data_IF_468845346852
#
_entry.id   IF_468845346852
#
_cell.length_a   1.000
_cell.length_b   1.000
_cell.length_c   1.000
_cell.angle_alpha   90.00
_cell.angle_beta   90.00
_cell.angle_gamma   90.00
#
_symmetry.space_group_name_H-M   'P 1'
#
loop_
_entity.id
_entity.type
_entity.pdbx_description
1 polymer ?
#
# COMPACT_ATOMS: atom_id res chain seq x y z
N UNK A 1 -21.90 -21.73 39.20
CA UNK A 1 -20.64 -20.33 38.35
C UNK A 1 -20.81 -21.05 37.39
N UNK A 2 -21.77 -20.54 36.02
CA UNK A 2 -21.52 -21.04 35.09
C UNK A 2 -20.66 -20.72 33.92
N UNK A 3 -19.50 -22.18 33.61
CA UNK A 3 -18.52 -21.91 33.04
C UNK A 3 -18.23 -21.29 31.48
N UNK A 4 -17.53 -19.85 31.68
CA UNK A 4 -17.52 -19.16 30.21
C UNK A 4 -16.52 -19.60 29.57
N UNK A 5 -15.41 -20.55 29.74
CA UNK A 5 -14.20 -21.01 29.03
C UNK A 5 -14.38 -21.84 27.79
N UNK A 6 -15.70 -22.45 27.33
CA UNK A 6 -15.80 -22.71 26.01
C UNK A 6 -16.32 -22.04 24.95
N UNK A 7 -17.05 -20.75 25.32
CA UNK A 7 -17.32 -19.77 23.80
C UNK A 7 -16.00 -19.09 24.04
N UNK A 8 -15.46 -18.36 24.75
CA UNK A 8 -14.02 -17.78 24.58
C UNK A 8 -13.01 -18.22 23.76
N UNK A 9 -12.78 -19.61 23.85
CA UNK A 9 -12.36 -20.47 22.83
C UNK A 9 -12.60 -20.76 21.17
N UNK A 10 -13.71 -20.56 21.57
CA UNK A 10 -14.71 -20.76 20.01
C UNK A 10 -14.38 -19.56 18.97
N UNK A 11 -14.94 -18.11 20.00
CA UNK A 11 -14.04 -16.52 19.00
C UNK A 11 -13.03 -16.73 18.72
N UNK A 12 -12.09 -17.03 19.39
CA UNK A 12 -10.69 -17.06 19.84
C UNK A 12 -10.02 -17.47 18.25
N UNK A 13 -10.27 -18.87 18.15
CA UNK A 13 -10.00 -19.63 16.91
C UNK A 13 -11.10 -19.46 15.69
N UNK A 14 -12.27 -18.87 15.67
CA UNK A 14 -12.61 -18.20 14.30
C UNK A 14 -11.50 -16.89 14.06
N UNK A 15 -11.88 -15.97 15.19
CA UNK A 15 -11.05 -15.01 14.85
C UNK A 15 -9.35 -15.20 14.64
N UNK A 16 -8.44 -16.10 14.54
CA UNK A 16 -7.31 -16.82 14.30
C UNK A 16 -7.44 -17.09 12.91
N UNK A 17 -8.60 -17.83 12.57
CA UNK A 17 -8.47 -18.05 11.27
C UNK A 17 -9.01 -17.68 9.95
N UNK A 18 -9.93 -16.44 10.58
CA UNK A 18 -10.45 -15.20 9.52
C UNK A 18 -8.69 -14.07 9.47
N UNK A 19 -7.84 -14.14 10.20
CA UNK A 19 -7.24 -12.93 9.73
C UNK A 19 -6.04 -14.04 9.82
N UNK A 20 -5.50 -15.65 9.57
CA UNK A 20 -4.57 -16.60 8.66
C UNK A 20 -4.82 -16.41 7.07
N UNK A 21 -6.43 -16.14 6.92
CA UNK A 21 -7.39 -16.53 5.77
C UNK A 21 -6.66 -15.24 5.15
N UNK A 22 -7.22 -13.84 5.84
CA UNK A 22 -7.21 -12.86 5.34
C UNK A 22 -5.70 -12.22 4.63
N UNK A 23 -4.49 -12.71 5.59
CA UNK A 23 -3.22 -12.57 5.28
C UNK A 23 -2.84 -13.59 4.04
N UNK A 24 -3.62 -14.58 4.04
CA UNK A 24 -2.76 -15.55 2.63
C UNK A 24 -3.57 -15.11 1.36
N UNK A 25 -4.68 -14.58 1.42
CA UNK A 25 -5.22 -13.73 0.24
C UNK A 25 -4.59 -12.19 -0.09
N UNK A 26 -4.23 -11.51 0.50
CA UNK A 26 -3.09 -10.87 0.92
C UNK A 26 -1.76 -11.20 -0.06
N UNK A 27 -1.19 -12.29 0.71
CA UNK A 27 -0.32 -12.64 0.27
C UNK A 27 0.02 -13.24 -1.40
N UNK A 28 -1.23 -13.88 -1.58
CA UNK A 28 -1.67 -14.08 -3.13
C UNK A 28 -1.74 -12.95 -4.05
N UNK A 29 -2.46 -12.17 -3.57
CA UNK A 29 -2.31 -10.86 -4.41
C UNK A 29 -1.33 -9.99 -4.32
N UNK A 30 -0.51 -10.00 -3.99
CA UNK A 30 0.77 -9.38 -3.75
C UNK A 30 1.61 -10.15 -4.90
N UNK A 31 1.58 -11.50 -4.79
CA UNK A 31 2.50 -12.46 -5.41
C UNK A 31 1.90 -12.50 -7.30
N UNK A 32 0.81 -12.11 -7.46
CA UNK A 32 0.11 -12.02 -8.71
C UNK A 32 0.21 -10.83 -9.13
N UNK A 33 0.69 -9.91 -7.95
CA UNK A 33 1.03 -8.41 -8.76
C UNK A 33 2.02 -8.80 -9.39
N UNK A 34 3.07 -8.66 -8.36
CA UNK A 34 4.68 -9.31 -8.69
C UNK A 34 4.76 -9.58 -9.94
N UNK A 35 3.80 -10.87 -10.37
CA UNK A 35 4.27 -11.41 -11.76
C UNK A 35 3.37 -10.83 -12.93
N UNK A 36 2.03 -10.04 -12.42
CA UNK A 36 1.85 -9.09 -13.74
C UNK A 36 3.18 -7.84 -13.75
N UNK A 37 3.75 -7.28 -12.81
CA UNK A 37 4.38 -6.53 -12.87
C UNK A 37 5.68 -6.82 -14.15
N UNK A 38 6.23 -8.35 -13.57
CA UNK A 38 7.73 -8.67 -14.26
C UNK A 38 6.89 -9.02 -15.51
N UNK A 39 5.69 -9.17 -15.89
CA UNK A 39 5.20 -9.66 -17.00
C UNK A 39 4.88 -8.45 -18.43
N UNK A 40 3.96 -7.67 -17.82
CA UNK A 40 3.36 -6.42 -18.54
C UNK A 40 4.32 -5.30 -18.29
N UNK A 41 5.37 -4.85 -17.60
CA UNK A 41 5.66 -3.83 -16.57
C UNK A 41 4.30 -2.82 -16.08
N UNK A 42 3.32 -3.44 -15.58
CA UNK A 42 2.07 -2.93 -15.44
C UNK A 42 1.78 -3.67 -13.89
N UNK A 43 0.95 -2.73 -12.68
CA UNK A 43 0.68 -3.26 -11.59
C UNK A 43 0.19 -2.37 -11.16
N UNK A 44 -0.63 -2.49 -9.84
CA UNK A 44 -1.62 -1.85 -9.29
C UNK A 44 -1.32 -1.82 -7.65
N UNK A 45 -0.82 -0.95 -7.10
CA UNK A 45 -0.53 -0.89 -5.65
C UNK A 45 -1.92 -0.55 -4.77
N UNK A 46 -3.05 -1.09 -3.70
CA UNK A 46 -3.52 -0.18 -3.56
C UNK A 46 -2.84 0.66 -1.74
N UNK A 47 -2.95 1.95 -1.81
CA UNK A 47 -3.02 2.90 -0.80
C UNK A 47 -3.45 4.06 -0.86
N UNK A 48 -2.93 4.47 1.22
CA UNK A 48 -3.58 5.98 1.50
C UNK A 48 -2.68 6.86 1.24
N UNK A 49 -2.29 7.82 0.20
CA UNK A 49 -1.47 8.54 0.08
C UNK A 49 -1.88 10.39 1.08
N UNK A 50 -0.73 10.66 1.14
CA UNK A 50 -1.05 12.65 1.88
C UNK A 50 0.48 13.24 1.04
N UNK A 51 -0.46 13.91 0.35
CA UNK A 51 0.55 15.18 -0.24
C UNK A 51 -0.34 16.18 -1.02
N UNK A 52 0.08 17.10 -0.74
CA UNK A 52 -0.63 18.17 -0.65
C UNK A 52 -0.36 19.08 -1.93
N UNK A 53 0.54 18.89 -2.39
CA UNK A 53 0.72 19.48 -4.04
C UNK A 53 0.23 18.86 -5.12
N UNK A 54 0.24 17.66 -5.03
CA UNK A 54 -0.46 16.84 -5.94
C UNK A 54 -2.07 16.28 -6.28
N UNK A 55 -2.70 16.58 -4.32
CA UNK A 55 -3.45 16.28 -4.60
C UNK A 55 -4.69 17.15 -3.72
N UNK A 56 -4.14 18.50 -3.79
CA UNK A 56 -4.66 19.73 -2.98
C UNK A 56 -4.94 19.29 -1.39
N UNK A 57 -5.90 20.46 -1.02
CA UNK A 57 -6.04 20.44 0.52
C UNK A 57 -6.57 19.37 1.31
N UNK A 58 -6.26 18.27 0.87
CA UNK A 58 -7.08 16.80 1.28
C UNK A 58 -5.42 16.25 2.35
N UNK A 59 -5.92 16.27 3.26
CA UNK A 59 -4.70 15.51 4.43
C UNK A 59 -4.20 14.06 3.82
N UNK A 60 -5.51 13.26 3.45
CA UNK A 60 -5.33 11.79 2.62
C UNK A 60 -6.28 11.37 1.99
N UNK A 61 -5.77 11.10 0.97
CA UNK A 61 -7.18 9.80 -0.02
C UNK A 61 -6.33 8.53 0.08
N UNK A 62 -7.78 7.73 -0.58
CA UNK A 62 -6.96 6.37 -0.91
C UNK A 62 -7.18 6.11 -2.66
N UNK A 63 -6.65 5.42 -2.69
CA UNK A 63 -6.11 4.89 -4.34
C UNK A 63 -5.06 3.97 -4.34
N UNK A 64 -4.81 3.72 -5.62
CA UNK A 64 -4.00 2.68 -6.32
C UNK A 64 -2.64 3.24 -6.92
N UNK A 65 -1.39 3.38 -6.68
CA UNK A 65 0.00 3.64 -7.30
C UNK A 65 -0.35 2.86 -8.22
N UNK A 66 0.15 3.31 -9.52
CA UNK A 66 0.31 2.31 -10.85
C UNK A 66 1.26 2.78 -11.53
N UNK A 67 1.57 1.64 -12.20
CA UNK A 67 3.07 1.31 -13.36
C UNK A 67 2.15 1.38 -14.45
N UNK A 68 2.62 2.10 -14.98
CA UNK A 68 2.20 2.16 -16.43
C UNK A 68 3.77 1.56 -17.36
N UNK A 69 3.14 1.48 -18.88
CA UNK A 69 4.31 1.25 -19.81
C UNK A 69 5.42 2.70 -19.96
N UNK A 70 6.63 2.27 -19.83
CA UNK A 70 7.32 2.90 -19.53
C UNK A 70 7.98 3.49 -18.14
N UNK A 71 7.35 2.80 -17.64
CA UNK A 71 7.87 3.17 -15.86
C UNK A 71 7.21 4.20 -15.08
N UNK A 72 6.35 4.95 -15.50
CA UNK A 72 5.98 6.22 -15.40
C UNK A 72 4.35 5.79 -13.82
N UNK A 73 5.07 5.99 -12.75
CA UNK A 73 4.06 6.14 -11.89
C UNK A 73 3.50 7.13 -11.80
N UNK A 74 2.07 6.63 -11.50
CA UNK A 74 1.01 7.37 -11.25
C UNK A 74 -0.13 6.54 -9.45
N UNK A 75 -0.64 8.16 -9.04
CA UNK A 75 -1.40 7.67 -8.40
C UNK A 75 -2.90 8.11 -9.14
N UNK A 76 -3.69 6.90 -8.97
CA UNK A 76 -5.16 6.65 -9.68
C UNK A 76 -6.36 6.58 -8.37
N UNK A 77 -7.39 7.16 -8.26
CA UNK A 77 -8.27 7.20 -7.58
C UNK A 77 -9.74 7.26 -8.55
N UNK A 78 -10.70 6.71 -7.73
CA UNK A 78 -12.36 6.57 -8.28
C UNK A 78 -12.42 7.97 -8.70
N UNK A 79 -12.95 8.08 -10.10
CA UNK A 79 -14.06 9.29 -10.61
C UNK A 79 -12.90 10.73 -11.21
N UNK A 80 -11.31 10.22 -11.07
CA UNK A 80 -11.26 11.30 -10.56
C UNK A 80 -9.34 11.28 -12.01
N UNK A 81 -9.07 12.33 -12.52
CA UNK A 81 -7.57 11.61 -13.19
C UNK A 81 -6.48 11.30 -12.60
N UNK A 82 -5.76 10.38 -13.03
CA UNK A 82 -4.48 9.73 -12.63
C UNK A 82 -3.64 11.25 -12.18
N UNK A 83 -2.78 10.80 -11.46
CA UNK A 83 -1.65 12.06 -10.36
C UNK A 83 -0.34 11.90 -10.87
N UNK A 84 0.53 12.16 -11.68
CA UNK A 84 1.88 11.60 -11.87
C UNK A 84 2.48 11.36 -10.51
N UNK A 85 3.16 10.20 -9.87
CA UNK A 85 3.36 10.21 -8.69
C UNK A 85 5.52 10.57 -9.03
N UNK A 86 6.22 11.24 -8.21
CA UNK A 86 7.68 11.86 -9.02
C UNK A 86 8.24 10.63 -7.87
N UNK A 87 9.09 10.36 -8.34
CA UNK A 87 10.54 9.56 -7.95
C UNK A 87 11.26 9.99 -7.31
N UNK A 88 11.67 9.14 -6.26
CA UNK A 88 13.02 10.02 -5.37
C UNK A 88 13.89 8.83 -5.07
N UNK A 89 14.98 9.03 -5.17
CA UNK A 89 16.17 8.18 -4.96
C UNK A 89 16.20 8.02 -3.04
N UNK A 90 15.84 8.99 -2.19
CA UNK A 90 15.35 9.07 -0.96
C UNK A 90 14.12 8.77 -0.40
N UNK A 91 13.58 7.57 -0.31
CA UNK A 91 12.67 6.80 0.32
C UNK A 91 12.84 6.54 1.63
N UNK A 92 12.08 6.81 2.55
CA UNK A 92 11.93 6.02 4.08
C UNK A 92 10.51 5.39 4.16
N UNK A 93 10.96 3.60 4.55
CA UNK A 93 10.05 3.21 5.16
C UNK A 93 9.92 3.06 6.57
N UNK A 94 8.81 3.53 6.92
CA UNK A 94 8.52 3.36 8.43
C UNK A 94 7.38 3.10 8.88
N UNK A 95 7.30 1.95 10.28
CA UNK A 95 6.45 1.05 10.49
C UNK A 95 5.11 2.26 10.78
N UNK A 96 3.93 1.39 10.40
CA UNK A 96 2.09 1.73 11.43
C UNK A 96 2.11 1.92 12.20
N UNK A 97 1.38 2.02 12.97
CA UNK A 97 0.51 1.91 14.25
C UNK A 97 -0.40 0.47 13.97
N UNK A 98 -0.68 0.38 12.52
CA UNK A 98 -1.55 -0.63 12.25
C UNK A 98 -0.83 -2.40 11.58
N UNK A 99 -0.57 -3.68 12.28
CA UNK A 99 -0.13 -4.23 11.41
C UNK A 99 -0.80 -4.50 10.55
N UNK A 100 0.77 -5.36 9.35
CA UNK A 100 0.72 -5.82 8.22
C UNK A 100 0.34 -4.17 7.34
N UNK A 101 0.91 -3.10 7.63
CA UNK A 101 1.04 -2.22 6.92
C UNK A 101 2.00 -1.09 6.98
N UNK A 102 3.12 -0.69 6.32
CA UNK A 102 3.66 0.31 6.42
C UNK A 102 3.50 1.57 5.58
N UNK A 103 4.14 2.89 6.14
CA UNK A 103 4.60 4.07 5.60
C UNK A 103 5.58 4.44 4.40
N UNK A 104 5.25 4.45 3.49
CA UNK A 104 6.49 5.03 2.39
C UNK A 104 6.60 6.87 3.20
N UNK A 105 7.47 7.17 3.13
CA UNK A 105 7.90 8.36 3.34
C UNK A 105 8.94 9.35 2.32
N UNK A 106 9.02 10.26 1.79
CA UNK A 106 9.87 10.67 0.88
C UNK A 106 9.77 12.08 0.62
N UNK A 107 10.67 12.75 0.32
CA UNK A 107 10.42 14.21 -0.26
C UNK A 107 10.82 14.38 -1.96
N UNK A 108 9.79 15.04 -2.37
CA UNK A 108 10.11 15.39 -3.79
C UNK A 108 10.27 17.35 -3.79
N UNK A 109 11.45 17.43 -4.55
CA UNK A 109 11.74 18.85 -4.68
C UNK A 109 10.83 19.73 -5.12
N UNK A 110 10.57 21.00 -4.78
CA UNK A 110 9.30 21.75 -4.41
C UNK A 110 7.99 21.57 -4.59
N UNK A 111 7.85 19.76 -4.61
CA UNK A 111 6.65 19.73 -4.45
C UNK A 111 6.00 18.89 -2.53
N UNK A 112 7.48 19.05 -2.05
CA UNK A 112 7.01 18.79 -0.46
C UNK A 112 6.86 16.60 -0.16
N UNK A 113 6.52 16.65 1.21
CA UNK A 113 6.37 15.54 1.38
C UNK A 113 5.50 14.73 1.17
N UNK A 114 5.66 13.16 0.42
CA UNK A 114 4.64 12.47 -0.02
C UNK A 114 4.86 11.43 1.03
N UNK A 115 3.56 10.52 1.69
CA UNK A 115 3.15 9.56 2.64
C UNK A 115 2.26 8.77 2.31
N UNK A 116 2.76 7.62 2.03
CA UNK A 116 2.28 6.98 1.41
C UNK A 116 1.87 5.49 2.42
N UNK A 117 0.82 5.19 2.84
CA UNK A 117 0.49 4.02 3.93
C UNK A 117 0.05 3.09 2.58
N UNK A 118 0.57 1.61 2.76
CA UNK A 118 0.17 0.41 2.44
C UNK A 118 0.52 -1.09 2.87
N UNK A 119 0.32 -1.81 1.95
CA UNK A 119 0.50 -3.49 2.55
C UNK A 119 1.91 -3.24 2.67
N UNK A 120 2.64 -3.97 3.56
CA UNK A 120 3.92 -4.49 3.95
C UNK A 120 4.21 -5.28 2.88
N UNK A 121 3.38 -6.35 2.60
CA UNK A 121 4.10 -7.15 1.41
C UNK A 121 4.34 -6.32 -0.01
N UNK A 122 3.51 -5.13 -0.05
CA UNK A 122 3.75 -4.47 -1.42
C UNK A 122 4.88 -3.47 -1.33
N UNK A 123 5.44 -3.51 -0.23
CA UNK A 123 6.30 -2.14 0.47
C UNK A 123 7.42 -2.10 -0.66
N UNK A 124 7.94 -3.28 -0.30
CA UNK A 124 9.47 -3.00 -1.37
C UNK A 124 9.71 -3.23 -2.72
N UNK A 125 8.25 -3.53 -3.16
CA UNK A 125 8.24 -3.20 -4.59
C UNK A 125 8.00 -1.85 -5.03
N UNK A 126 6.79 -1.26 -4.05
CA UNK A 126 7.00 0.37 -4.63
C UNK A 126 7.80 0.90 -4.00
N UNK A 127 8.66 0.29 -3.15
CA UNK A 127 9.80 1.35 -2.95
C UNK A 127 10.79 1.29 -4.17
N UNK A 128 10.81 0.04 -4.44
CA UNK A 128 12.11 0.28 -5.57
C UNK A 128 11.15 0.58 -7.04
N UNK A 129 10.43 0.71 -7.26
CA UNK A 129 9.17 1.69 -8.16
C UNK A 129 9.88 3.20 -8.25
N UNK A 130 9.48 3.37 -6.51
CA UNK A 130 10.01 4.82 -6.67
C UNK A 130 11.30 5.58 -6.58
N UNK A 131 12.22 4.46 -6.44
CA UNK A 131 13.33 4.71 -6.46
C UNK A 131 14.60 4.34 -7.57
N UNK A 132 13.88 3.74 -8.48
CA UNK A 132 14.25 3.21 -10.15
C UNK A 132 14.03 4.89 -10.60
N UNK A 133 15.27 5.69 -10.28
CA UNK A 133 15.49 7.31 -11.57
C UNK A 133 16.33 6.62 -12.61
#
# INVERSE_FOLDING_TARGET
MPSLLPELLIFGAVGAGVTAVALGAQRGRAARRATTLASSGTASFPCRISWPAGMGKKAFVYGKVVTGDGGQLTFARRGRSPVPLPRSGSVRVEPSWRTGLVTLRYDVPGQGDVRMLLNETDAETVEGLLRAV
#
